data_IF_413155510942
#
_entry.id   IF_413155510942
#
_cell.length_a   1.000
_cell.length_b   1.000
_cell.length_c   1.000
_cell.angle_alpha   90.00
_cell.angle_beta   90.00
_cell.angle_gamma   90.00
#
_symmetry.space_group_name_H-M   'P 1'
#
loop_
_entity.id
_entity.type
_entity.pdbx_description
1 polymer ?
#
# COMPACT_ATOMS: atom_id res chain seq x y z
N UNK A 1 -0.60 23.98 8.67
CA UNK A 1 -0.99 23.28 7.11
C UNK A 1 -2.03 22.45 8.21
N UNK A 2 -2.34 21.25 7.88
CA UNK A 2 -2.87 20.34 8.26
C UNK A 2 -1.72 19.03 8.75
N UNK A 3 -1.86 18.21 9.86
CA UNK A 3 -1.01 17.57 10.38
C UNK A 3 -0.85 16.38 9.06
N UNK A 4 0.41 16.05 9.00
CA UNK A 4 0.71 14.89 8.19
C UNK A 4 0.54 13.41 8.72
N UNK A 5 -0.58 12.93 7.91
CA UNK A 5 -1.15 12.18 7.95
C UNK A 5 -0.54 10.77 7.00
N UNK A 6 -0.15 9.82 7.50
CA UNK A 6 0.41 8.29 7.07
C UNK A 6 -0.71 7.24 8.00
N UNK A 7 -1.31 6.38 6.91
CA UNK A 7 -1.97 5.06 7.11
C UNK A 7 -1.11 3.75 7.23
N UNK A 8 -1.34 3.03 7.71
CA UNK A 8 -0.79 1.47 7.40
C UNK A 8 -1.50 0.20 7.37
N UNK A 9 -1.32 -0.65 6.24
CA UNK A 9 -1.94 -1.64 5.93
C UNK A 9 -0.90 -2.74 5.71
N UNK A 10 -1.51 -4.01 6.39
CA UNK A 10 0.25 -4.82 6.85
C UNK A 10 -0.87 -6.35 6.88
N UNK A 11 -0.04 -7.83 6.17
CA UNK A 11 -0.30 -8.50 7.03
C UNK A 11 0.79 -8.95 8.03
N UNK A 12 1.26 -8.14 8.82
CA UNK A 12 2.04 -8.87 10.10
C UNK A 12 1.76 -9.01 11.74
N UNK A 13 -0.02 -8.49 11.46
CA UNK A 13 -0.15 -9.03 12.68
C UNK A 13 0.00 -7.72 13.89
N UNK A 14 -0.52 -7.77 15.01
CA UNK A 14 0.25 -7.15 15.91
C UNK A 14 0.90 -7.94 17.10
N UNK A 15 1.33 -8.88 17.26
CA UNK A 15 2.26 -9.93 18.29
C UNK A 15 3.47 -9.37 18.24
N UNK A 16 3.80 -9.24 17.45
CA UNK A 16 5.20 -9.23 16.99
C UNK A 16 5.76 -8.01 16.87
N UNK A 17 7.12 -7.20 16.90
CA UNK A 17 6.98 -5.97 16.84
C UNK A 17 7.62 -4.87 15.54
N UNK A 18 7.04 -5.51 14.18
CA UNK A 18 7.05 -5.46 13.14
C UNK A 18 6.21 -3.92 12.45
N UNK A 19 5.41 -4.02 12.97
CA UNK A 19 4.36 -2.63 12.82
C UNK A 19 4.90 -1.33 13.83
N UNK A 20 5.42 -2.01 15.17
CA UNK A 20 5.90 -1.12 15.92
C UNK A 20 7.27 -0.55 15.26
N UNK A 21 8.15 -1.28 14.98
CA UNK A 21 8.95 -0.81 14.15
C UNK A 21 9.02 0.24 12.65
N UNK A 22 7.95 -0.04 12.26
CA UNK A 22 7.01 1.03 11.32
C UNK A 22 7.13 2.47 11.38
N UNK A 23 6.04 2.37 12.50
CA UNK A 23 5.74 3.40 13.47
C UNK A 23 7.21 4.52 14.11
N UNK A 24 7.93 3.47 14.63
CA UNK A 24 9.02 4.29 15.30
C UNK A 24 10.01 4.83 14.34
N UNK A 25 9.84 4.46 12.90
CA UNK A 25 10.59 5.07 11.75
C UNK A 25 9.72 6.15 11.16
N UNK A 26 8.28 6.48 10.86
CA UNK A 26 7.69 7.17 10.60
C UNK A 26 7.51 8.51 11.65
N UNK A 27 7.61 7.87 12.81
CA UNK A 27 7.72 9.25 14.06
C UNK A 27 9.03 10.04 13.99
N UNK A 28 10.24 9.22 13.84
CA UNK A 28 10.94 9.48 13.34
C UNK A 28 11.94 10.49 12.32
N UNK A 29 11.54 10.43 11.28
CA UNK A 29 11.29 10.94 9.89
C UNK A 29 10.57 11.44 9.69
N UNK A 30 9.59 11.80 10.54
CA UNK A 30 8.09 13.19 10.12
C UNK A 30 7.62 13.30 11.59
N UNK A 31 8.83 14.21 12.42
CA UNK A 31 8.09 14.83 13.75
C UNK A 31 6.63 14.74 13.17
N UNK A 32 5.59 14.55 14.44
CA UNK A 32 4.28 15.26 14.45
C UNK A 32 3.13 14.52 13.47
N UNK A 33 3.39 13.63 12.55
CA UNK A 33 2.73 12.73 11.57
C UNK A 33 1.96 12.29 12.85
N UNK A 34 0.65 11.95 12.38
CA UNK A 34 -0.56 11.18 12.30
C UNK A 34 -0.37 9.85 11.90
N UNK A 35 -0.38 8.81 12.63
CA UNK A 35 -0.41 7.49 11.94
C UNK A 35 -2.00 6.67 12.02
N UNK A 36 -2.25 6.01 11.69
CA UNK A 36 -3.57 5.29 11.85
C UNK A 36 -3.37 3.81 11.44
N UNK A 37 -3.78 3.39 11.81
CA UNK A 37 -3.91 1.79 11.13
C UNK A 37 -4.99 1.53 10.79
N UNK A 38 -4.98 1.10 9.51
CA UNK A 38 -6.10 0.42 8.64
C UNK A 38 -6.67 -0.86 9.20
N UNK A 39 -5.55 -1.48 8.96
CA UNK A 39 -5.34 -2.73 9.54
C UNK A 39 -4.15 -3.57 9.45
N UNK A 40 -3.54 -4.75 10.45
CA UNK A 40 -2.61 -5.66 10.64
C UNK A 40 -3.39 -6.61 10.25
N UNK A 41 -4.20 -7.35 9.91
CA UNK A 41 -4.60 -8.52 10.57
C UNK A 41 -5.66 -9.12 9.03
N UNK A 42 -4.84 -8.41 7.75
CA UNK A 42 -4.72 -9.14 6.38
C UNK A 42 -4.65 -10.39 6.44
N UNK A 43 -4.91 -11.60 5.82
CA UNK A 43 -4.53 -13.00 5.94
C UNK A 43 -3.41 -12.88 5.29
N UNK A 44 -2.42 -13.81 5.64
CA UNK A 44 -0.89 -13.73 5.13
C UNK A 44 -0.98 -13.98 4.30
N UNK A 45 0.22 -12.98 3.06
CA UNK A 45 0.33 -12.95 1.72
C UNK A 45 -1.34 -12.72 0.42
N UNK A 46 -2.03 -12.90 1.24
CA UNK A 46 -3.44 -12.71 0.58
C UNK A 46 -3.74 -10.97 -0.10
N UNK A 47 -3.15 -11.02 -1.08
CA UNK A 47 -3.26 -9.47 -1.73
C UNK A 47 -4.73 -9.49 -2.40
N UNK A 48 -5.54 -10.44 -2.67
CA UNK A 48 -6.97 -9.97 -3.33
C UNK A 48 -7.72 -9.46 -1.99
N UNK A 49 -7.89 -10.03 -0.69
CA UNK A 49 -8.30 -9.27 0.41
C UNK A 49 -7.52 -8.19 0.56
N UNK A 50 -6.31 -7.64 0.68
CA UNK A 50 -5.96 -6.48 1.17
C UNK A 50 -6.30 -5.55 -0.69
N UNK A 51 -6.25 -6.05 -1.48
CA UNK A 51 -6.80 -5.10 -2.64
C UNK A 51 -8.15 -4.56 -2.21
N UNK A 52 -9.01 -5.45 -2.06
CA UNK A 52 -10.81 -5.29 -2.15
C UNK A 52 -10.34 -4.08 -0.27
N UNK A 53 -9.76 -4.41 0.44
CA UNK A 53 -10.11 -3.47 1.97
C UNK A 53 -8.95 -2.12 1.65
N UNK A 54 -8.30 -1.85 0.73
CA UNK A 54 -7.57 -0.72 0.30
C UNK A 54 -8.82 0.12 -0.83
N UNK A 55 -9.17 -0.86 -1.99
CA UNK A 55 -10.32 -0.49 -2.13
C UNK A 55 -11.64 0.60 -1.75
N UNK A 56 -11.79 -0.26 -0.55
CA UNK A 56 -12.84 0.16 0.13
C UNK A 56 -12.46 1.46 1.20
N UNK A 57 -11.31 1.48 2.04
CA UNK A 57 -10.87 2.49 3.00
C UNK A 57 -9.96 3.47 2.21
N UNK A 58 -9.58 3.70 0.92
CA UNK A 58 -8.74 4.68 0.79
C UNK A 58 -9.48 5.44 0.79
N UNK A 59 -10.44 5.87 -0.18
CA UNK A 59 -11.63 6.87 -0.31
C UNK A 59 -12.24 7.76 0.51
N UNK A 60 -12.20 7.35 1.50
CA UNK A 60 -12.49 7.59 3.20
C UNK A 60 -11.50 8.28 3.62
N UNK A 61 -10.40 8.39 3.17
CA UNK A 61 -9.06 9.49 3.85
C UNK A 61 -9.11 10.72 3.01
N UNK A 62 -8.76 11.37 4.07
CA UNK A 62 -8.57 13.17 3.36
C UNK A 62 -7.41 13.19 2.38
N UNK A 63 -7.60 13.66 1.40
CA UNK A 63 -6.80 14.26 0.11
C UNK A 63 -4.98 14.75 0.77
N UNK A 64 -4.29 13.97 0.54
CA UNK A 64 -2.67 14.70 1.13
C UNK A 64 -2.60 13.52 2.05
N UNK A 65 -3.28 12.41 2.00
CA UNK A 65 -2.65 11.43 3.26
C UNK A 65 -1.89 10.27 2.40
N UNK A 66 -1.14 9.85 2.96
CA UNK A 66 0.09 9.04 2.56
C UNK A 66 -0.38 7.43 3.11
N UNK A 67 -0.30 6.52 2.37
CA UNK A 67 -0.89 5.15 2.30
C UNK A 67 0.21 4.31 2.16
N UNK A 68 0.67 3.46 3.03
CA UNK A 68 1.38 2.39 3.66
C UNK A 68 0.57 1.15 3.45
N UNK A 69 1.15 0.32 2.19
CA UNK A 69 0.45 -0.78 1.90
C UNK A 69 1.49 -2.10 2.03
N UNK A 70 1.55 -3.01 2.83
CA UNK A 70 2.55 -4.15 2.81
C UNK A 70 2.22 -5.59 3.24
N UNK A 71 1.61 -5.99 1.73
CA UNK A 71 1.42 -7.36 1.77
C UNK A 71 1.95 -7.70 0.64
N UNK A 72 3.46 -8.65 1.26
CA UNK A 72 4.30 -8.46 -0.11
C UNK A 72 5.06 -10.10 -0.23
N UNK A 73 4.48 -10.99 -0.32
CA UNK A 73 5.16 -12.76 -0.98
C UNK A 73 6.56 -12.59 -1.33
N UNK A 74 6.37 -11.34 -2.27
CA UNK A 74 7.67 -11.27 -2.78
C UNK A 74 9.07 -10.30 -2.30
N UNK A 75 8.95 -9.81 -1.16
CA UNK A 75 10.11 -9.26 -0.58
C UNK A 75 11.66 -10.40 -0.61
N UNK A 76 12.56 -9.66 -0.86
CA UNK A 76 13.73 -10.00 -0.92
C UNK A 76 14.11 -10.62 -2.37
N UNK A 77 12.84 -10.86 -3.18
CA UNK A 77 13.14 -10.68 -4.75
C UNK A 77 13.38 -9.64 -5.99
N UNK A 78 13.10 -9.45 -7.45
CA UNK A 78 13.42 -8.26 -8.10
C UNK A 78 12.64 -7.80 -8.13
N UNK A 79 11.12 -7.74 -7.03
CA UNK A 79 10.03 -7.42 -7.28
C UNK A 79 10.22 -5.51 -6.99
N UNK A 80 9.62 -4.60 -7.82
CA UNK A 80 9.63 -3.10 -7.34
C UNK A 80 9.21 -2.85 -5.86
N UNK A 81 9.84 -2.03 -5.51
CA UNK A 81 8.98 -0.95 -4.87
C UNK A 81 8.77 0.36 -4.71
N UNK A 82 7.34 0.79 -5.35
CA UNK A 82 6.69 2.00 -5.70
C UNK A 82 6.07 2.79 -4.64
N UNK A 83 6.28 3.92 -5.19
CA UNK A 83 5.58 4.97 -4.75
C UNK A 83 4.56 5.52 -5.60
N UNK A 84 3.43 5.84 -5.49
CA UNK A 84 2.29 6.55 -6.68
C UNK A 84 1.58 7.37 -5.95
N UNK A 85 0.93 8.30 -7.03
CA UNK A 85 0.16 9.71 -6.91
C UNK A 85 -1.03 9.35 -7.77
N UNK A 86 -2.36 9.15 -7.11
CA UNK A 86 -3.06 9.05 -7.15
C UNK A 86 -4.53 9.86 -6.57
N UNK A 87 -5.86 10.48 -7.16
CA UNK A 87 -6.89 10.84 -6.76
C UNK A 87 -6.84 12.03 -5.68
N UNK A 88 -5.63 12.74 -5.60
CA UNK A 88 -5.19 13.21 -4.32
C UNK A 88 -4.39 12.43 -2.98
N UNK A 89 -4.08 11.21 -2.88
CA UNK A 89 -3.86 10.26 -2.06
C UNK A 89 -2.19 10.08 -2.79
N UNK A 90 -1.49 9.39 -2.12
CA UNK A 90 0.08 8.90 -2.10
C UNK A 90 -0.08 7.66 -1.89
N UNK A 91 0.53 6.59 -2.27
CA UNK A 91 0.40 5.70 -2.03
C UNK A 91 2.48 4.84 -1.63
N UNK A 92 2.69 4.15 -1.24
CA UNK A 92 3.82 3.08 -0.53
C UNK A 92 3.76 2.36 -0.72
N UNK A 93 4.04 1.21 -1.74
CA UNK A 93 3.71 -0.44 -1.81
C UNK A 93 4.43 -1.16 -2.79
N UNK A 94 4.65 -2.11 -1.91
CA UNK A 94 5.17 -3.25 -3.36
C UNK A 94 4.42 -3.65 -4.77
N UNK A 95 5.67 -3.81 -5.60
CA UNK A 95 4.60 -3.87 -6.88
C UNK A 95 4.29 -5.36 -7.40
N UNK A 96 3.30 -5.93 -6.84
CA UNK A 96 2.50 -7.01 -6.74
C UNK A 96 1.19 -7.18 -7.16
N UNK A 97 0.29 -6.09 -7.29
CA UNK A 97 -0.68 -5.72 -7.72
C UNK A 97 -1.62 -5.34 -6.75
N UNK A 98 -1.20 -5.19 -5.42
CA UNK A 98 -2.30 -5.45 -4.22
C UNK A 98 -3.09 -3.75 -4.40
N UNK A 99 -2.51 -2.83 -5.34
CA UNK A 99 -3.52 -1.74 -4.98
C UNK A 99 -3.99 -1.94 -6.61
N UNK A 100 -4.58 -2.59 -7.29
CA UNK A 100 -5.47 -2.86 -8.92
C UNK A 100 -7.08 -2.50 -8.32
N UNK A 101 -7.17 -2.87 -7.54
CA UNK A 101 -8.59 -2.38 -7.02
C UNK A 101 -8.80 -0.68 -7.32
N UNK A 102 -7.97 -0.43 -6.52
CA UNK A 102 -8.13 1.38 -6.00
C UNK A 102 -7.74 1.90 -7.78
N UNK A 103 -6.59 1.74 -8.24
CA UNK A 103 -5.94 2.09 -9.64
C UNK A 103 -6.80 1.91 -10.38
N UNK A 104 -8.48 0.85 -10.58
CA UNK A 104 -8.87 0.57 -11.62
C UNK A 104 -9.97 1.96 -11.07
N UNK A 105 -10.26 2.14 -10.51
CA UNK A 105 -11.19 3.50 -9.88
C UNK A 105 -10.63 5.00 -9.65
N UNK A 106 -9.34 4.68 -9.99
CA UNK A 106 -8.15 5.85 -9.52
C UNK A 106 -7.19 5.87 -9.94
N UNK A 107 -7.03 6.31 -11.62
CA UNK A 107 -5.88 5.78 -12.46
C UNK A 107 -4.44 6.71 -11.99
N UNK A 108 -2.77 6.37 -11.30
CA UNK A 108 -2.37 6.58 -10.81
C UNK A 108 -1.93 8.17 -12.23
N UNK A 109 -1.86 9.10 -11.37
CA UNK A 109 -1.34 10.06 -12.26
C UNK A 109 0.41 10.06 -12.19
N UNK A 110 0.96 9.36 -11.56
CA UNK A 110 2.37 9.52 -10.95
C UNK A 110 3.06 8.39 -10.51
N UNK A 111 3.75 7.37 -11.04
CA UNK A 111 4.48 6.08 -10.21
C UNK A 111 5.64 6.28 -10.21
N UNK A 112 6.94 5.87 -9.28
CA UNK A 112 8.01 6.17 -9.36
C UNK A 112 8.47 4.99 -8.48
N UNK A 113 9.82 4.37 -8.93
CA UNK A 113 10.44 2.86 -7.93
C UNK A 113 11.12 3.64 -6.88
N UNK A 114 10.88 3.21 -6.00
CA UNK A 114 12.08 3.64 -4.72
C UNK A 114 13.35 2.89 -4.76
N UNK A 115 14.02 4.06 -5.17
CA UNK A 115 15.50 3.42 -4.60
C UNK A 115 15.88 4.04 -3.80
N UNK A 116 15.97 4.96 -3.11
CA UNK A 116 16.85 5.78 -2.16
C UNK A 116 15.75 6.49 -1.33
N UNK A 117 16.03 6.71 0.25
CA UNK A 117 15.09 7.67 0.95
C UNK A 117 16.40 8.80 1.48
N UNK A 118 16.03 10.10 0.78
CA UNK A 118 17.12 11.02 1.67
C UNK A 118 17.37 10.98 3.31
N UNK A 119 16.01 10.53 3.93
CA UNK A 119 16.03 10.60 5.45
C UNK A 119 16.78 9.45 5.99
N UNK A 120 16.97 8.35 4.94
CA UNK A 120 17.18 6.87 5.76
C UNK A 120 18.55 6.45 4.51
N UNK A 121 19.37 7.26 4.32
CA UNK A 121 20.05 6.30 3.02
C UNK A 121 20.89 5.14 2.98
N UNK A 122 21.07 4.66 4.24
CA UNK A 122 21.57 3.36 4.31
C UNK A 122 20.09 2.75 4.52
N UNK A 123 20.51 1.33 3.27
CA UNK A 123 19.27 0.50 3.65
C UNK A 123 19.46 -0.58 4.67
N UNK A 124 19.03 -1.36 5.44
CA UNK A 124 18.94 -2.01 6.84
C UNK A 124 18.77 -3.20 6.52
N UNK A 125 18.37 -4.38 5.43
CA UNK A 125 18.44 -5.36 4.90
C UNK A 125 17.55 -5.58 4.10
N UNK A 126 17.50 -6.82 3.45
CA UNK A 126 17.14 -7.26 1.88
C UNK A 126 15.47 -7.67 2.56
N UNK A 127 14.89 -8.01 3.88
CA UNK A 127 14.21 -8.65 4.44
C UNK A 127 12.91 -7.96 4.71
N UNK A 128 13.07 -7.17 5.41
CA UNK A 128 11.97 -6.28 6.43
C UNK A 128 12.09 -4.91 5.52
N UNK A 129 10.82 -4.89 4.42
CA UNK A 129 11.40 -3.78 3.75
C UNK A 129 10.44 -2.85 4.28
N UNK A 130 9.07 -3.13 4.95
CA UNK A 130 7.89 -2.49 5.80
C UNK A 130 9.19 -1.37 6.54
N UNK A 131 9.84 -1.65 7.05
CA UNK A 131 10.55 -1.21 8.34
C UNK A 131 11.59 0.06 7.40
N UNK A 132 12.50 -0.72 6.56
CA UNK A 132 13.81 -0.04 5.29
C UNK A 132 13.25 0.37 4.71
N UNK A 133 11.92 0.29 3.35
CA UNK A 133 12.01 0.92 2.48
C UNK A 133 10.53 1.82 2.29
N UNK A 134 9.74 1.16 3.03
CA UNK A 134 8.15 1.62 2.59
C UNK A 134 8.02 2.65 3.56
N UNK A 135 8.28 2.67 5.58
CA UNK A 135 8.15 3.90 6.01
C UNK A 135 9.29 4.59 6.00
N UNK A 136 10.18 4.83 5.55
CA UNK A 136 11.34 5.65 5.39
C UNK A 136 10.71 7.04 4.52
N UNK A 137 10.29 5.87 3.10
CA UNK A 137 9.88 6.48 2.41
C UNK A 137 8.32 7.58 2.23
N UNK A 138 7.84 6.62 3.08
CA UNK A 138 6.65 7.75 3.51
C UNK A 138 6.38 8.44 4.51
N UNK A 139 7.62 8.30 5.57
CA UNK A 139 7.81 9.61 5.99
C UNK A 139 8.45 10.64 5.27
N UNK A 140 8.90 10.54 4.45
CA UNK A 140 9.64 11.31 3.61
C UNK A 140 8.64 12.16 2.48
N UNK A 141 7.42 11.58 2.01
CA UNK A 141 6.68 11.96 1.80
C UNK A 141 5.46 12.50 2.49
N UNK A 142 5.30 12.38 3.71
CA UNK A 142 4.52 13.25 4.51
C UNK A 142 5.56 14.25 4.98
N UNK A 143 6.21 14.65 5.00
CA UNK A 143 7.00 16.11 5.28
C UNK A 143 6.62 16.60 3.48
N UNK A 144 5.88 16.18 2.66
CA UNK A 144 5.26 17.31 1.48
C UNK A 144 6.25 16.93 0.44
N UNK A 145 7.08 16.42 0.26
CA UNK A 145 8.30 15.94 -0.63
C UNK A 145 7.09 14.83 -2.08
N UNK A 146 8.14 15.22 -2.90
CA UNK A 146 7.19 14.49 -4.28
C UNK A 146 7.80 13.03 -4.86
N UNK A 147 6.85 12.11 -4.88
CA UNK A 147 7.73 11.07 -4.66
C UNK A 147 8.50 10.84 -6.19
N UNK A 148 8.62 12.01 -7.11
CA UNK A 148 9.74 12.08 -8.33
C UNK A 148 10.85 12.02 -7.81
N UNK A 149 11.18 12.28 -5.99
CA UNK A 149 12.41 12.74 -5.68
C UNK A 149 13.00 11.04 -4.61
N UNK A 150 12.03 10.59 -4.58
CA UNK A 150 12.41 8.58 -4.36
C UNK A 150 13.22 8.21 -5.34
N UNK A 151 12.95 8.01 -6.65
CA UNK A 151 13.96 7.44 -7.74
C UNK A 151 12.89 7.74 -9.01
N UNK A 152 13.36 7.15 -10.14
CA UNK A 152 13.12 7.28 -11.88
C UNK A 152 11.66 7.02 -11.80
N UNK A 153 10.88 7.52 -12.67
CA UNK A 153 9.43 6.98 -13.25
C UNK A 153 9.84 5.24 -13.38
N UNK A 154 8.70 4.15 -12.85
CA UNK A 154 8.19 3.21 -13.05
C UNK A 154 7.77 2.94 -14.45
N UNK A 155 8.73 2.82 -15.65
CA UNK A 155 8.97 2.21 -16.84
C UNK A 155 7.91 1.83 -17.68
N UNK A 156 7.13 0.51 -16.77
CA UNK A 156 6.03 -0.22 -16.59
C UNK A 156 4.76 0.07 -15.78
N UNK A 157 3.66 0.05 -16.34
CA UNK A 157 2.46 0.15 -14.64
C UNK A 157 2.74 -0.75 -14.06
N UNK A 158 2.52 -0.61 -12.94
CA UNK A 158 2.24 -1.33 -11.40
C UNK A 158 1.01 -2.48 -12.01
N UNK A 159 1.77 -4.14 -11.16
CA UNK A 159 1.49 -5.19 -11.65
C UNK A 159 -0.05 -5.07 -11.20
N UNK A 160 -1.12 -5.91 -11.78
CA UNK A 160 -2.49 -6.14 -12.25
C UNK A 160 -2.72 -7.34 -11.49
N UNK A 161 -3.49 -7.43 -10.28
CA UNK A 161 -4.48 -9.11 -9.63
C UNK A 161 -5.24 -9.15 -11.02
N UNK A 162 -5.49 -10.29 -10.93
CA UNK A 162 -6.47 -11.37 -11.88
C UNK A 162 -7.26 -11.75 -10.79
N UNK A 163 -8.38 -11.07 -10.95
CA UNK A 163 -9.79 -10.64 -10.27
C UNK A 163 -10.52 -11.73 -11.42
N UNK A 164 -11.26 -12.94 -10.68
CA UNK A 164 -12.42 -13.84 -11.74
C UNK A 164 -13.19 -12.52 -11.81
N UNK A 165 -13.55 -12.29 -13.07
CA UNK A 165 -15.36 -11.33 -13.50
C UNK A 165 -16.34 -12.60 -13.54
N UNK A 166 -17.67 -11.90 -12.85
CA UNK A 166 -18.73 -12.71 -13.34
C UNK A 166 -18.76 -12.74 -14.47
N UNK A 167 -19.64 -14.16 -14.84
CA UNK A 167 -19.82 -14.66 -16.03
C UNK A 167 -21.88 -14.78 -15.90
N UNK A 168 -22.37 -13.75 -16.81
CA UNK A 168 -23.19 -13.72 -17.27
C UNK A 168 -24.41 -14.91 -17.70
N UNK A 169 -25.13 -16.10 -17.66
CA UNK A 169 -25.21 -16.78 -18.87
C UNK A 169 -26.50 -16.92 -19.39
N UNK A 170 -26.55 -17.47 -20.77
CA UNK A 170 -28.01 -16.71 -21.49
C UNK A 170 -29.15 -17.26 -20.75
N UNK A 171 -29.34 -18.24 -19.82
CA UNK A 171 -30.42 -18.53 -19.01
C UNK A 171 -30.98 -17.32 -17.95
N UNK A 172 -30.18 -16.17 -17.71
CA UNK A 172 -30.33 -15.27 -16.90
C UNK A 172 -29.67 -15.79 -15.69
N UNK A 173 -28.79 -16.71 -15.45
CA UNK A 173 -28.29 -16.93 -14.12
C UNK A 173 -27.16 -15.67 -14.15
N UNK A 174 -26.40 -16.28 -13.11
CA UNK A 174 -25.01 -15.28 -13.00
C UNK A 174 -24.10 -16.28 -12.26
N UNK A 175 -22.90 -16.77 -12.73
CA UNK A 175 -22.16 -17.85 -11.99
C UNK A 175 -20.74 -16.24 -11.61
N UNK A 176 -20.05 -16.78 -10.66
CA UNK A 176 -19.03 -15.56 -10.04
C UNK A 176 -18.38 -16.63 -8.67
N UNK A 177 -17.35 -15.67 -8.26
CA UNK A 177 -16.20 -16.35 -7.26
C UNK A 177 -16.40 -15.33 -5.82
N UNK A 178 -16.71 -15.33 -4.57
CA UNK A 178 -16.90 -15.15 -3.52
C UNK A 178 -15.06 -14.77 -2.94
N UNK A 179 -15.30 -13.45 -3.37
CA UNK A 179 -13.47 -13.40 -2.99
C UNK A 179 -13.46 -12.67 -1.77
N UNK A 180 -14.36 -12.47 -1.14
CA UNK A 180 -14.14 -11.94 0.57
C UNK A 180 -15.40 -12.12 1.25
N UNK A 181 -16.02 -12.74 2.49
CA UNK A 181 -16.47 -12.87 3.33
C UNK A 181 -16.13 -12.08 4.69
N UNK A 182 -16.76 -10.87 5.17
CA UNK A 182 -16.70 -9.78 5.58
C UNK A 182 -16.92 -10.65 7.38
N UNK A 183 -17.05 -10.04 8.47
CA UNK A 183 -16.98 -10.27 9.67
C UNK A 183 -18.22 -10.48 10.54
N UNK A 184 -19.23 -9.82 9.28
CA UNK A 184 -20.86 -10.07 9.46
C UNK A 184 -21.57 -11.24 8.51
N UNK A 185 -20.68 -12.04 7.75
CA UNK A 185 -20.85 -13.03 6.71
C UNK A 185 -21.52 -12.25 5.49
N UNK A 186 -21.29 -10.97 4.91
CA UNK A 186 -21.40 -10.23 3.66
C UNK A 186 -20.49 -10.78 2.54
N UNK A 187 -20.72 -11.46 1.65
CA UNK A 187 -19.95 -11.75 0.42
C UNK A 187 -19.96 -10.83 -0.75
#
# INVERSE_FOLDING_TARGET
>A
MAPALVTLTTDFGTRDPYVAAMKGVLLRGCPGVTVVDLTHEIAPQNLVEAALFLDAALPEFPAGAVHVAVVDPGVGTARRPLAARAGGHTLVFPDNGLCSLFFRRTPPEAVHVIERCPLFPERRGATFHGRDVFAPAAAWLALGNPVESLGPPAEERPLRLYLPEPVVTPSCGMSGQVLHVDRFGNA
#
